data_IF_558536353936
#
_entry.id   IF_558536353936
#
_cell.length_a   1.000
_cell.length_b   1.000
_cell.length_c   1.000
_cell.angle_alpha   90.00
_cell.angle_beta   90.00
_cell.angle_gamma   90.00
#
_symmetry.space_group_name_H-M   'P 1'
#
loop_
_entity.id
_entity.type
_entity.pdbx_description
1 polymer ?
#
# COMPACT_ATOMS: atom_id res chain seq x y z
N UNK A 1 2.61 27.16 4.17
CA UNK A 1 2.68 26.07 4.56
C UNK A 1 0.83 25.45 3.87
N UNK A 2 1.31 24.22 3.21
CA UNK A 2 0.12 23.83 2.68
C UNK A 2 -0.32 22.44 2.96
N UNK A 3 -1.92 22.30 3.70
CA UNK A 3 -1.93 20.57 4.13
C UNK A 3 -2.18 19.95 3.15
N UNK A 4 -1.34 19.33 2.77
CA UNK A 4 -1.36 18.27 1.42
C UNK A 4 -2.02 16.60 2.21
N UNK A 5 -3.56 16.90 1.99
CA UNK A 5 -4.47 15.32 2.20
C UNK A 5 -4.19 14.25 1.32
N UNK A 6 -3.03 13.90 0.64
CA UNK A 6 -2.95 13.57 -0.42
C UNK A 6 -2.63 12.00 0.05
N UNK A 7 -2.75 10.60 -0.66
CA UNK A 7 -2.60 9.06 -0.86
C UNK A 7 -1.58 8.86 -1.54
N UNK A 8 -0.55 8.35 -0.94
CA UNK A 8 0.51 7.84 -1.98
C UNK A 8 0.37 6.23 -1.86
N UNK A 9 0.41 5.18 -3.00
CA UNK A 9 0.92 4.07 -2.56
C UNK A 9 2.60 3.49 -3.13
N UNK A 10 3.25 3.24 -2.05
CA UNK A 10 4.33 2.42 -2.56
C UNK A 10 4.52 1.15 -3.77
N UNK A 11 5.73 0.82 -4.45
CA UNK A 11 5.61 -0.63 -4.85
C UNK A 11 5.24 -1.61 -4.82
N UNK A 12 5.35 -1.77 -2.89
CA UNK A 12 5.03 -2.74 -2.27
C UNK A 12 3.38 -2.61 -2.01
N UNK A 13 2.79 -1.90 -2.50
CA UNK A 13 1.05 -1.24 -2.28
C UNK A 13 0.58 -1.20 -1.01
N UNK A 14 1.44 -0.91 -0.33
CA UNK A 14 1.64 0.00 0.87
C UNK A 14 1.10 1.63 0.86
N UNK A 15 -0.59 1.56 1.34
CA UNK A 15 -0.69 3.23 1.58
C UNK A 15 -0.27 3.93 2.67
N UNK A 16 0.02 5.33 2.13
CA UNK A 16 0.35 6.06 3.18
C UNK A 16 -0.50 7.45 2.73
N UNK A 17 -0.58 8.09 3.82
CA UNK A 17 -1.40 9.47 3.51
C UNK A 17 0.11 10.41 4.22
N UNK A 18 0.13 11.52 3.57
CA UNK A 18 1.08 13.07 3.53
C UNK A 18 -0.16 13.45 4.24
N UNK A 19 0.62 13.95 5.13
CA UNK A 19 0.02 15.21 6.16
C UNK A 19 0.66 16.39 5.65
N UNK A 20 2.04 16.31 5.74
CA UNK A 20 2.42 17.93 5.67
C UNK A 20 3.77 17.33 4.92
N UNK A 21 4.30 18.65 4.15
CA UNK A 21 5.20 18.66 2.89
C UNK A 21 6.36 19.84 3.61
N UNK A 22 7.43 19.66 4.08
CA UNK A 22 8.42 21.04 4.30
C UNK A 22 8.92 21.35 3.06
N UNK A 23 9.05 22.91 2.28
CA UNK A 23 10.02 23.11 1.06
C UNK A 23 11.21 23.05 1.68
N UNK A 24 11.27 24.18 2.81
CA UNK A 24 12.92 24.64 3.49
C UNK A 24 13.72 22.90 3.66
N UNK A 25 13.37 22.32 3.76
CA UNK A 25 14.36 21.21 4.40
C UNK A 25 14.05 19.48 3.00
N UNK A 26 13.01 20.07 2.13
CA UNK A 26 12.54 19.18 1.13
C UNK A 26 12.23 17.98 2.06
N UNK A 27 11.58 17.98 2.78
CA UNK A 27 11.11 16.79 3.46
C UNK A 27 9.31 16.32 3.64
N UNK A 28 9.24 15.41 3.21
CA UNK A 28 7.82 14.63 3.45
C UNK A 28 7.32 14.15 4.75
N UNK A 29 6.21 14.48 5.25
CA UNK A 29 5.46 13.51 6.71
C UNK A 29 4.52 13.25 6.39
N UNK A 30 4.50 11.46 6.54
CA UNK A 30 3.58 10.83 6.33
C UNK A 30 3.21 10.26 7.12
N UNK A 31 2.15 9.51 7.36
CA UNK A 31 1.29 8.90 7.95
C UNK A 31 0.87 7.06 7.17
N UNK A 32 1.11 6.36 7.54
CA UNK A 32 1.45 5.04 7.40
C UNK A 32 -0.13 4.13 7.92
N UNK A 33 -1.14 3.42 7.65
CA UNK A 33 -2.36 3.45 8.14
C UNK A 33 -2.17 1.94 8.81
N UNK A 34 -1.22 1.43 8.99
CA UNK A 34 -0.94 0.48 9.89
C UNK A 34 0.55 0.26 10.62
N UNK A 35 0.79 1.12 11.05
CA UNK A 35 2.10 1.59 11.38
C UNK A 35 2.31 1.84 12.87
N UNK A 36 2.60 1.10 13.88
CA UNK A 36 2.68 1.35 15.22
C UNK A 36 3.88 2.79 15.53
N UNK A 37 4.29 2.82 15.13
CA UNK A 37 5.26 3.82 14.63
C UNK A 37 4.97 5.37 14.81
N UNK A 38 3.53 5.50 13.63
CA UNK A 38 2.88 7.12 13.97
C UNK A 38 3.33 7.54 12.41
N UNK A 39 4.42 8.65 12.84
CA UNK A 39 4.73 9.63 11.87
C UNK A 39 5.73 9.74 11.28
N UNK A 40 6.34 9.03 9.92
CA UNK A 40 7.59 9.18 8.79
C UNK A 40 7.95 10.17 8.29
N UNK A 41 8.99 10.62 8.41
CA UNK A 41 9.45 11.82 7.52
C UNK A 41 10.78 11.22 6.50
N UNK A 42 9.99 11.21 5.06
CA UNK A 42 11.21 10.88 4.06
C UNK A 42 11.69 12.07 3.46
N UNK A 43 12.81 12.20 2.42
CA UNK A 43 13.19 13.20 1.71
C UNK A 43 12.55 13.52 0.16
N UNK A 44 11.78 14.63 -0.22
CA UNK A 44 10.66 14.23 -1.01
C UNK A 44 10.97 13.95 -2.63
N UNK A 45 12.56 14.10 -3.01
CA UNK A 45 13.12 13.32 -3.62
C UNK A 45 12.75 11.51 -3.82
N UNK A 46 13.26 11.29 -2.62
CA UNK A 46 13.41 9.63 -2.36
C UNK A 46 11.76 9.64 -2.36
N UNK A 47 10.78 10.32 -1.23
CA UNK A 47 9.32 9.81 -1.86
C UNK A 47 8.69 9.79 -3.29
N UNK A 48 9.03 10.77 -3.94
CA UNK A 48 8.10 10.88 -5.21
C UNK A 48 8.65 9.30 -6.25
N UNK A 49 9.94 8.95 -5.96
CA UNK A 49 10.74 7.68 -6.53
C UNK A 49 10.00 6.82 -6.66
N UNK A 50 9.68 6.29 -4.76
CA UNK A 50 9.45 5.24 -4.76
C UNK A 50 7.92 5.01 -4.29
N UNK A 51 7.23 6.08 -4.06
CA UNK A 51 5.71 6.61 -3.48
C UNK A 51 5.06 6.89 -5.28
N UNK A 52 3.93 6.32 -5.15
CA UNK A 52 3.00 6.70 -6.64
C UNK A 52 1.88 7.48 -5.54
N UNK A 53 1.59 8.88 -6.41
CA UNK A 53 0.02 9.27 -6.03
C UNK A 53 -0.92 8.39 -6.33
N UNK A 54 -1.65 7.85 -5.50
CA UNK A 54 -3.25 7.46 -5.74
C UNK A 54 -4.21 8.43 -5.92
N UNK A 55 -4.53 9.16 -6.37
CA UNK A 55 -5.63 9.79 -6.81
C UNK A 55 -7.05 9.01 -6.01
N UNK A 56 -7.85 9.93 -5.30
CA UNK A 56 -8.55 9.09 -4.23
C UNK A 56 -9.95 8.42 -4.90
N UNK A 57 -9.45 7.73 -6.68
CA UNK A 57 -10.65 6.86 -7.64
C UNK A 57 -9.95 5.58 -8.30
N UNK A 58 -9.55 4.98 -7.80
CA UNK A 58 -8.76 3.95 -8.12
C UNK A 58 -9.01 2.67 -6.70
N UNK A 59 -10.37 2.44 -6.60
CA UNK A 59 -10.62 0.61 -6.59
C UNK A 59 -9.37 -0.21 -6.95
N UNK A 60 -8.45 0.02 -6.56
CA UNK A 60 -7.69 -1.39 -6.82
C UNK A 60 -7.87 -2.41 -6.30
N UNK A 61 -9.49 -2.72 -6.99
CA UNK A 61 -9.70 -4.57 -6.59
C UNK A 61 -8.78 -5.17 -7.60
N UNK A 62 -7.27 -5.27 -6.88
CA UNK A 62 -6.35 -6.05 -7.19
C UNK A 62 -7.34 -7.86 -6.67
N UNK A 63 -7.62 -8.26 -8.11
CA UNK A 63 -8.23 -9.42 -8.26
C UNK A 63 -6.96 -10.41 -7.78
N UNK A 64 -6.57 -11.15 -6.88
CA UNK A 64 -5.42 -11.93 -7.05
C UNK A 64 -6.12 -12.92 -7.33
N UNK A 65 -6.42 -13.55 -8.50
CA UNK A 65 -6.72 -14.42 -9.39
C UNK A 65 -5.58 -15.44 -8.96
N UNK A 66 -5.57 -16.54 -7.96
CA UNK A 66 -4.83 -17.61 -7.53
C UNK A 66 -6.15 -18.99 -7.73
N UNK A 67 -5.76 -19.36 -8.93
CA UNK A 67 -6.36 -20.89 -9.82
C UNK A 67 -7.11 -21.32 -8.48
N UNK A 68 -7.92 -21.47 -9.57
CA UNK A 68 -9.53 -22.61 -8.84
C UNK A 68 -8.72 -24.09 -10.03
N UNK A 69 -8.15 -24.63 -9.31
CA UNK A 69 -8.23 -26.54 -9.01
C UNK A 69 -7.51 -27.30 -8.57
N UNK A 70 -7.82 -27.98 -7.34
CA UNK A 70 -9.11 -29.05 -7.55
C UNK A 70 -9.32 -29.27 -5.76
N UNK A 71 -10.09 -29.85 -5.38
CA UNK A 71 -10.51 -30.22 -3.97
C UNK A 71 -10.14 -31.80 -4.33
N UNK A 72 -9.03 -32.04 -4.20
CA UNK A 72 -8.89 -34.34 -4.26
C UNK A 72 -9.74 -35.07 -3.11
N UNK A 73 -10.84 -34.95 -3.80
CA UNK A 73 -12.23 -35.69 -2.83
C UNK A 73 -11.64 -36.84 -2.53
N UNK A 74 -11.71 -37.35 -1.75
CA UNK A 74 -11.65 -38.77 -1.06
C UNK A 74 -12.68 -39.75 -1.73
N UNK A 75 -11.43 -40.86 -2.16
CA UNK A 75 -12.30 -41.94 -2.70
C UNK A 75 -11.67 -43.11 -2.26
N UNK A 76 -12.68 -43.81 -1.05
CA UNK A 76 -12.30 -44.46 -0.20
C UNK A 76 -12.29 -45.96 -0.98
N UNK A 77 -11.17 -46.59 -1.50
CA UNK A 77 -11.18 -48.17 -1.49
C UNK A 77 -11.20 -49.14 -0.72
N UNK A 78 -12.75 -49.48 -0.27
CA UNK A 78 -12.97 -51.00 0.20
C UNK A 78 -12.24 -52.18 0.50
N UNK A 79 -12.04 -52.73 1.32
CA UNK A 79 -11.37 -53.93 1.64
C UNK A 79 -11.96 -54.97 0.64
N UNK A 80 -11.04 -56.09 0.60
CA UNK A 80 -11.00 -57.22 0.44
C UNK A 80 -9.49 -57.94 1.09
#
# INVERSE_FOLDING_TARGET
MREVNRRFKDKRGVIVRVVRWEPETNRVIYLRDNYEHGECFSPLDQFQRNFREVGAAHEFTSKSEAAGHQPSAGMPYRAE
#
